data_IF_233950358772
#
_entry.id   IF_233950358772
#
_cell.length_a   1.000
_cell.length_b   1.000
_cell.length_c   1.000
_cell.angle_alpha   90.00
_cell.angle_beta   90.00
_cell.angle_gamma   90.00
#
_symmetry.space_group_name_H-M   'P 1'
#
loop_
_entity.id
_entity.type
_entity.pdbx_description
1 polymer ?
#
# COMPACT_ATOMS: atom_id res chain seq x y z
N UNK A 1 -38.98 -33.35 -18.03
CA UNK A 1 -38.19 -34.42 -17.29
C UNK A 1 -38.92 -35.33 -16.59
N UNK A 2 -39.31 -36.33 -17.00
CA UNK A 2 -39.17 -36.92 -15.77
C UNK A 2 -38.67 -37.25 -14.71
N UNK A 3 -38.93 -37.59 -13.63
CA UNK A 3 -37.85 -37.59 -12.43
C UNK A 3 -37.42 -39.28 -12.59
N UNK A 4 -36.13 -38.95 -12.72
CA UNK A 4 -35.86 -40.75 -12.55
C UNK A 4 -35.94 -41.42 -10.67
N UNK A 5 -37.07 -40.75 -10.22
CA UNK A 5 -37.39 -41.53 -8.74
C UNK A 5 -38.58 -41.24 -9.11
N UNK A 6 -39.69 -41.05 -10.14
CA UNK A 6 -40.62 -40.98 -10.32
C UNK A 6 -41.76 -39.78 -10.03
N UNK A 7 -42.87 -39.26 -9.99
CA UNK A 7 -43.82 -37.90 -9.73
C UNK A 7 -43.25 -38.03 -8.18
N UNK A 8 -43.21 -36.47 -7.81
CA UNK A 8 -43.11 -36.22 -5.98
C UNK A 8 -44.72 -36.97 -5.87
N UNK A 9 -44.62 -37.56 -4.33
CA UNK A 9 -45.83 -37.65 -3.70
C UNK A 9 -46.70 -36.40 -3.81
N UNK A 10 -47.56 -36.06 -4.31
CA UNK A 10 -48.35 -34.64 -4.66
C UNK A 10 -49.36 -34.87 -3.29
N UNK A 11 -49.17 -33.55 -2.07
CA UNK A 11 -49.91 -33.28 -0.84
C UNK A 11 -50.47 -32.29 -0.88
N UNK A 12 -50.91 -31.73 -2.15
CA UNK A 12 -51.86 -30.70 -2.40
C UNK A 12 -53.52 -30.68 -1.86
N UNK A 13 -53.41 -32.38 -1.88
CA UNK A 13 -54.91 -32.84 -1.57
C UNK A 13 -54.99 -33.23 -0.25
N UNK A 14 -54.31 -32.40 0.62
CA UNK A 14 -54.28 -32.72 1.80
C UNK A 14 -54.88 -31.14 2.55
N UNK A 15 -56.02 -31.23 2.76
CA UNK A 15 -56.28 -29.75 3.52
C UNK A 15 -55.69 -28.99 4.43
N UNK A 16 -54.96 -29.59 5.11
CA UNK A 16 -54.10 -29.09 6.27
C UNK A 16 -52.58 -29.35 5.98
N UNK A 17 -52.43 -29.58 4.99
CA UNK A 17 -50.68 -29.73 4.85
C UNK A 17 -50.64 -28.01 3.72
N UNK A 18 -50.08 -27.20 5.09
CA UNK A 18 -49.56 -25.85 4.40
C UNK A 18 -47.99 -25.99 4.67
N UNK A 19 -46.86 -26.38 3.67
CA UNK A 19 -46.18 -25.78 3.48
C UNK A 19 -45.22 -24.55 4.51
N UNK A 20 -45.68 -24.34 5.68
CA UNK A 20 -45.36 -23.30 6.53
C UNK A 20 -43.60 -22.90 6.09
N UNK A 21 -43.47 -22.26 5.61
CA UNK A 21 -41.72 -21.81 5.67
C UNK A 21 -41.74 -21.35 6.94
N UNK A 22 -40.82 -21.94 7.78
CA UNK A 22 -40.89 -21.70 9.20
C UNK A 22 -39.64 -20.36 9.03
N UNK A 23 -39.72 -19.30 8.19
CA UNK A 23 -39.02 -18.07 8.48
C UNK A 23 -39.58 -17.68 6.81
N UNK A 24 -39.84 -16.03 7.06
CA UNK A 24 -40.43 -15.72 6.02
C UNK A 24 -39.08 -15.09 5.09
N UNK A 25 -38.84 -15.51 4.14
CA UNK A 25 -37.88 -14.49 3.34
C UNK A 25 -37.38 -13.00 3.74
N UNK A 26 -36.20 -12.42 4.43
CA UNK A 26 -35.68 -11.32 4.43
C UNK A 26 -34.61 -11.27 3.75
N UNK A 27 -34.94 -10.58 2.85
CA UNK A 27 -33.65 -10.28 1.82
C UNK A 27 -33.66 -8.77 1.80
N UNK A 28 -31.77 -8.55 1.55
CA UNK A 28 -31.15 -7.12 1.79
C UNK A 28 -30.56 -7.15 0.79
N UNK A 29 -29.86 -5.97 0.21
CA UNK A 29 -28.90 -5.57 -0.77
C UNK A 29 -27.75 -5.72 -0.40
N UNK A 30 -26.88 -6.07 -0.96
CA UNK A 30 -25.36 -5.48 -0.81
C UNK A 30 -24.69 -5.23 -1.97
N UNK A 31 -24.08 -4.22 -2.11
CA UNK A 31 -23.49 -3.52 -3.14
C UNK A 31 -22.03 -2.71 -2.70
N UNK A 32 -21.39 -2.22 -4.05
CA UNK A 32 -19.95 -1.87 -3.70
C UNK A 32 -19.74 -1.16 -4.79
N UNK A 33 -19.06 0.25 -4.88
CA UNK A 33 -18.52 1.33 -6.08
C UNK A 33 -17.01 0.85 -6.05
N UNK A 34 -15.97 1.08 -6.40
CA UNK A 34 -14.40 1.29 -6.12
C UNK A 34 -14.32 3.01 -6.63
N UNK A 35 -13.74 3.26 -5.38
CA UNK A 35 -13.60 5.06 -5.16
C UNK A 35 -11.81 4.97 -6.83
N UNK A 36 -11.34 3.80 -7.30
CA UNK A 36 -9.97 3.98 -8.27
C UNK A 36 -10.86 3.31 -9.26
N UNK A 37 -12.15 3.12 -9.64
CA UNK A 37 -12.32 3.07 -11.34
C UNK A 37 -13.08 3.82 -11.76
N UNK A 38 -13.35 5.27 -11.44
CA UNK A 38 -13.82 6.59 -11.64
C UNK A 38 -15.31 6.50 -12.08
N UNK A 39 -15.78 5.66 -11.25
CA UNK A 39 -17.20 5.05 -11.61
C UNK A 39 -17.99 6.33 -10.51
N UNK A 40 -19.50 6.36 -11.53
CA UNK A 40 -20.13 7.16 -10.43
C UNK A 40 -20.94 6.53 -9.55
N UNK A 41 -20.99 6.70 -8.15
CA UNK A 41 -21.86 5.93 -7.50
C UNK A 41 -23.26 5.87 -7.66
N UNK A 42 -23.38 6.99 -7.79
CA UNK A 42 -25.44 7.33 -8.05
C UNK A 42 -25.99 6.80 -9.39
N UNK A 43 -25.15 6.55 -10.11
CA UNK A 43 -25.79 5.65 -11.48
C UNK A 43 -24.96 4.09 -11.25
N UNK A 44 -24.29 3.46 -10.64
CA UNK A 44 -23.98 2.77 -10.29
C UNK A 44 -24.42 1.58 -9.48
N UNK A 45 -24.58 2.19 -8.13
CA UNK A 45 -25.46 1.86 -7.01
C UNK A 45 -26.70 1.31 -7.69
N UNK A 46 -27.68 1.94 -8.16
CA UNK A 46 -29.08 1.63 -8.61
C UNK A 46 -29.02 0.75 -9.63
N UNK A 47 -27.81 0.82 -10.66
CA UNK A 47 -27.84 -0.40 -11.42
C UNK A 47 -27.35 -1.89 -10.78
N UNK A 48 -26.93 -1.88 -9.62
CA UNK A 48 -26.51 -3.15 -8.95
C UNK A 48 -27.88 -3.59 -8.27
N UNK A 49 -28.23 -2.78 -8.03
CA UNK A 49 -29.75 -2.66 -6.86
C UNK A 49 -30.82 -3.60 -7.82
N UNK A 50 -31.06 -2.98 -9.09
CA UNK A 50 -31.59 -3.39 -10.36
C UNK A 50 -31.57 -5.09 -11.20
N UNK A 51 -30.08 -5.43 -10.79
CA UNK A 51 -29.55 -6.38 -11.03
C UNK A 51 -30.00 -7.81 -10.07
N UNK A 52 -29.54 -6.85 -8.97
CA UNK A 52 -29.98 -7.75 -7.60
C UNK A 52 -31.40 -8.43 -7.39
N UNK A 53 -31.84 -7.73 -8.07
CA UNK A 53 -33.82 -7.52 -7.63
C UNK A 53 -34.35 -8.48 -8.16
N UNK A 54 -33.77 -8.76 -10.12
CA UNK A 54 -33.62 -10.08 -10.58
C UNK A 54 -33.56 -11.56 -9.92
N UNK A 55 -33.32 -11.44 -8.89
CA UNK A 55 -33.14 -12.59 -7.82
C UNK A 55 -34.30 -12.62 -6.63
N UNK A 56 -35.34 -11.90 -6.79
CA UNK A 56 -36.11 -11.92 -5.93
C UNK A 56 -37.35 -12.48 -6.25
N UNK A 57 -37.94 -12.95 -5.05
CA UNK A 57 -39.28 -13.93 -5.88
C UNK A 57 -40.48 -12.97 -5.78
N UNK A 58 -41.36 -13.38 -6.34
CA UNK A 58 -42.29 -12.45 -6.68
C UNK A 58 -43.28 -12.25 -5.75
N UNK A 59 -43.41 -10.69 -5.75
CA UNK A 59 -44.06 -10.19 -4.41
C UNK A 59 -42.93 -9.55 -3.13
N UNK A 60 -41.30 -9.87 -3.54
CA UNK A 60 -40.89 -9.62 -2.81
C UNK A 60 -40.00 -8.42 -2.48
N UNK A 61 -39.44 -7.83 -2.03
CA UNK A 61 -38.60 -6.83 -1.85
C UNK A 61 -37.22 -6.29 -0.90
N UNK A 62 -36.47 -5.96 -0.97
CA UNK A 62 -35.55 -5.63 -0.10
C UNK A 62 -35.85 -4.40 0.88
N UNK A 63 -35.54 -5.73 2.46
CA UNK A 63 -35.51 -5.28 3.59
C UNK A 63 -34.35 -4.10 4.24
N UNK A 64 -33.70 -3.78 3.55
CA UNK A 64 -32.62 -3.36 3.56
C UNK A 64 -31.59 -2.99 2.20
N UNK A 65 -30.65 -1.79 2.46
CA UNK A 65 -29.82 -1.97 1.56
C UNK A 65 -28.03 -1.70 1.85
N UNK A 66 -27.05 -2.49 1.97
CA UNK A 66 -25.73 -2.41 2.44
C UNK A 66 -25.21 -1.48 1.49
N UNK A 67 -24.46 -0.67 1.50
CA UNK A 67 -23.43 -0.07 0.55
C UNK A 67 -22.32 0.13 0.68
N UNK A 68 -21.13 0.24 0.09
CA UNK A 68 -19.53 0.79 0.19
C UNK A 68 -19.36 1.51 -0.86
N UNK A 69 -18.57 2.94 -0.65
CA UNK A 69 -18.05 3.28 -1.47
C UNK A 69 -16.50 3.37 -1.20
N UNK A 70 -15.87 2.19 -1.08
CA UNK A 70 -14.39 1.88 -1.03
C UNK A 70 -13.59 0.33 -1.79
N UNK A 71 -12.62 0.35 -1.88
CA UNK A 71 -11.91 -0.68 -2.39
C UNK A 71 -12.04 -1.79 -1.81
N UNK A 72 -12.85 -2.84 -2.79
CA UNK A 72 -13.32 -4.12 -2.64
C UNK A 72 -11.83 -5.06 -2.07
N UNK A 73 -10.57 -4.58 -1.67
CA UNK A 73 -9.61 -4.95 -1.04
C UNK A 73 -9.34 -5.03 0.19
N UNK A 74 -10.30 -3.56 0.87
CA UNK A 74 -9.93 -3.67 2.01
C UNK A 74 -11.11 -4.57 2.89
N UNK A 75 -10.52 -5.06 4.12
CA UNK A 75 -11.32 -5.60 5.20
C UNK A 75 -12.38 -5.35 5.24
N UNK A 76 -13.67 -5.80 5.26
CA UNK A 76 -15.18 -4.85 5.78
C UNK A 76 -14.81 -3.95 7.09
N UNK A 77 -14.27 -4.36 8.45
CA UNK A 77 -13.77 -3.44 9.09
C UNK A 77 -13.33 -2.03 8.63
N UNK A 78 -12.85 -1.53 7.97
CA UNK A 78 -11.66 -0.97 7.19
C UNK A 78 -12.79 -0.30 5.96
N UNK A 79 -14.05 -0.48 5.94
CA UNK A 79 -14.99 -0.09 5.01
C UNK A 79 -15.80 0.81 5.75
N UNK A 80 -16.61 1.69 5.02
CA UNK A 80 -18.29 2.14 5.43
C UNK A 80 -17.77 3.31 7.22
N UNK A 81 -16.44 4.07 6.72
CA UNK A 81 -15.78 4.56 8.20
C UNK A 81 -15.98 6.03 8.12
N UNK A 82 -16.57 6.53 6.54
CA UNK A 82 -16.45 8.19 6.37
C UNK A 82 -17.74 8.31 7.47
N UNK A 83 -17.61 9.63 7.47
CA UNK A 83 -18.93 10.44 7.63
C UNK A 83 -20.06 10.42 6.35
N UNK A 84 -21.28 10.02 7.77
CA UNK A 84 -22.36 9.99 6.95
C UNK A 84 -23.04 11.40 5.96
N UNK A 85 -22.37 12.49 6.12
CA UNK A 85 -22.39 13.89 5.05
C UNK A 85 -21.83 13.43 4.06
N UNK A 86 -20.97 12.96 4.13
CA UNK A 86 -19.87 12.12 2.61
C UNK A 86 -20.50 11.66 1.89
N UNK A 87 -21.32 10.65 2.21
CA UNK A 87 -22.33 9.33 1.63
C UNK A 87 -23.35 10.42 1.14
N UNK A 88 -24.12 11.30 1.58
CA UNK A 88 -25.51 11.91 1.11
C UNK A 88 -24.80 12.82 0.51
N UNK A 89 -23.51 12.98 0.39
CA UNK A 89 -22.83 13.86 -1.22
C UNK A 89 -22.62 13.11 -2.24
N UNK A 90 -22.73 12.56 -2.13
CA UNK A 90 -22.66 11.50 -3.35
C UNK A 90 -23.94 11.21 -3.98
N UNK A 91 -25.46 11.75 -3.63
CA UNK A 91 -26.71 11.85 -4.21
C UNK A 91 -27.07 10.73 -5.15
N UNK A 92 -26.80 9.18 -4.14
CA UNK A 92 -27.26 8.31 -4.40
C UNK A 92 -28.71 7.82 -3.97
N UNK A 93 -29.58 7.52 -5.18
CA UNK A 93 -30.90 7.85 -4.99
C UNK A 93 -31.49 6.58 -4.10
N UNK A 94 -30.91 5.03 -3.93
CA UNK A 94 -30.22 4.27 -3.25
C UNK A 94 -30.12 4.64 -1.89
N UNK A 95 -31.32 3.81 -1.07
CA UNK A 95 -31.06 4.18 0.69
C UNK A 95 -29.65 3.57 1.14
N UNK A 96 -29.39 4.07 1.80
CA UNK A 96 -28.34 3.65 2.45
C UNK A 96 -28.44 3.56 3.94
N UNK A 97 -28.59 1.78 4.87
CA UNK A 97 -28.84 1.39 5.81
C UNK A 97 -27.32 1.20 6.90
N UNK A 98 -26.37 0.70 5.88
CA UNK A 98 -24.74 0.49 6.43
C UNK A 98 -23.97 0.56 5.32
N UNK A 99 -22.89 0.00 5.54
CA UNK A 99 -21.67 -0.88 5.06
C UNK A 99 -21.73 -2.15 5.16
N UNK A 100 -20.56 -2.71 4.41
CA UNK A 100 -21.02 -4.10 4.65
C UNK A 100 -20.21 -4.85 5.95
N UNK A 101 -19.86 -4.38 7.02
CA UNK A 101 -19.54 -4.31 8.31
C UNK A 101 -20.48 -4.14 9.14
N UNK A 102 -21.74 -3.34 8.87
CA UNK A 102 -22.53 -3.20 9.62
C UNK A 102 -24.09 -4.27 9.05
N UNK A 103 -24.02 -4.77 7.47
CA UNK A 103 -24.58 -5.69 7.74
C UNK A 103 -24.37 -7.17 8.05
N UNK A 104 -22.83 -7.75 8.16
CA UNK A 104 -22.43 -8.44 9.08
C UNK A 104 -22.71 -8.32 10.56
N UNK A 105 -22.36 -7.22 11.01
CA UNK A 105 -23.01 -7.12 12.30
C UNK A 105 -24.43 -7.50 12.76
N UNK A 106 -25.29 -6.67 11.84
CA UNK A 106 -26.36 -7.06 12.30
C UNK A 106 -27.38 -7.85 11.84
N UNK A 107 -27.34 -8.84 10.56
CA UNK A 107 -27.96 -9.53 9.61
C UNK A 107 -28.86 -10.65 10.87
N UNK A 108 -28.05 -10.83 11.82
CA UNK A 108 -28.98 -11.90 12.70
C UNK A 108 -29.86 -11.35 13.54
N UNK A 109 -29.73 -9.94 13.99
CA UNK A 109 -30.57 -9.08 14.83
C UNK A 109 -31.69 -8.86 13.52
N UNK A 110 -31.37 -8.35 12.05
CA UNK A 110 -32.53 -8.00 11.64
C UNK A 110 -33.12 -9.30 10.70
N UNK A 111 -32.86 -10.61 11.40
CA UNK A 111 -33.57 -11.29 10.66
C UNK A 111 -33.34 -11.69 9.05
N UNK A 112 -32.07 -11.24 8.96
CA UNK A 112 -31.90 -11.77 7.60
C UNK A 112 -31.81 -12.76 7.04
N UNK A 113 -32.40 -13.26 5.74
CA UNK A 113 -32.17 -14.99 5.30
C UNK A 113 -31.29 -15.04 3.97
N UNK A 114 -31.46 -13.55 3.40
CA UNK A 114 -30.87 -13.54 1.93
C UNK A 114 -29.67 -12.41 2.17
N UNK A 115 -28.63 -12.32 1.59
CA UNK A 115 -27.98 -11.18 0.71
C UNK A 115 -27.74 -11.00 -0.40
N UNK A 116 -28.35 -10.20 -1.20
CA UNK A 116 -28.26 -10.40 -2.61
C UNK A 116 -27.22 -9.26 -3.06
N UNK A 117 -26.26 -9.84 -4.22
CA UNK A 117 -25.81 -8.77 -4.36
C UNK A 117 -25.60 -8.93 -6.77
N UNK A 118 -24.68 -8.10 -7.35
CA UNK A 118 -25.12 -8.03 -8.51
C UNK A 118 -23.76 -9.26 -8.96
N UNK A 119 -22.75 -9.22 -8.18
CA UNK A 119 -22.12 -10.05 -8.62
C UNK A 119 -20.67 -10.47 -7.26
N UNK A 120 -20.06 -11.21 -6.87
CA UNK A 120 -19.28 -11.71 -5.92
C UNK A 120 -18.10 -10.62 -5.71
N UNK A 121 -17.39 -10.08 -6.88
CA UNK A 121 -16.83 -8.63 -6.52
C UNK A 121 -17.26 -7.75 -5.78
N UNK A 122 -18.50 -7.81 -5.71
CA UNK A 122 -19.67 -6.37 -4.98
C UNK A 122 -19.20 -6.76 -3.55
N UNK A 123 -18.82 -7.52 -3.04
CA UNK A 123 -18.49 -8.69 -1.51
C UNK A 123 -17.61 -8.03 -1.05
N UNK A 124 -16.35 -8.40 -2.02
CA UNK A 124 -15.13 -8.36 -2.10
C UNK A 124 -14.65 -8.88 -3.61
N UNK A 125 -12.98 -8.30 -3.66
CA UNK A 125 -12.44 -8.36 -4.80
C UNK A 125 -11.33 -9.39 -4.33
N UNK A 126 -10.91 -9.12 -2.94
CA UNK A 126 -9.80 -10.20 -2.52
C UNK A 126 -10.61 -10.84 -1.98
N UNK A 127 -10.71 -12.35 -2.38
CA UNK A 127 -11.31 -13.92 -2.68
C UNK A 127 -11.36 -14.25 -1.14
N UNK A 128 -10.21 -14.33 -0.41
CA UNK A 128 -10.15 -14.50 1.39
C UNK A 128 -11.19 -14.17 1.80
N UNK A 129 -11.16 -12.70 1.70
CA UNK A 129 -12.34 -11.53 2.07
C UNK A 129 -13.73 -12.31 1.53
N UNK A 130 -13.59 -12.32 0.35
CA UNK A 130 -15.28 -12.85 -0.19
C UNK A 130 -15.63 -14.19 0.57
N UNK A 131 -14.46 -15.24 0.32
CA UNK A 131 -14.91 -16.54 1.29
C UNK A 131 -15.19 -16.25 2.86
N UNK A 132 -14.92 -15.35 3.00
CA UNK A 132 -14.88 -15.05 4.61
C UNK A 132 -16.06 -14.60 5.08
N UNK A 133 -16.35 -13.72 4.10
CA UNK A 133 -18.14 -12.93 4.24
C UNK A 133 -19.01 -14.19 4.07
N UNK A 134 -19.32 -14.89 3.42
CA UNK A 134 -19.87 -15.93 2.53
C UNK A 134 -19.98 -16.76 3.86
N UNK A 135 -18.72 -17.33 4.48
CA UNK A 135 -18.67 -17.94 5.38
C UNK A 135 -19.53 -17.55 6.76
N UNK A 136 -19.27 -16.22 6.88
CA UNK A 136 -19.78 -15.78 8.38
C UNK A 136 -21.26 -15.58 8.15
N UNK A 137 -21.89 -14.95 7.03
CA UNK A 137 -23.35 -15.39 6.80
C UNK A 137 -23.91 -16.86 6.43
N UNK A 138 -23.11 -17.35 6.04
CA UNK A 138 -23.93 -18.91 5.93
C UNK A 138 -23.90 -19.40 7.83
N UNK A 139 -22.73 -19.37 8.34
CA UNK A 139 -22.60 -19.84 9.78
C UNK A 139 -23.96 -19.08 10.51
N UNK A 140 -24.83 -18.27 10.50
CA UNK A 140 -25.81 -17.69 10.83
C UNK A 140 -27.33 -18.14 9.94
N UNK A 141 -27.18 -18.84 8.95
CA UNK A 141 -28.20 -19.46 8.29
C UNK A 141 -28.37 -18.19 7.11
N UNK A 142 -27.53 -17.61 6.47
CA UNK A 142 -27.81 -16.17 5.57
C UNK A 142 -27.46 -16.92 4.17
N UNK A 143 -28.53 -17.47 3.08
CA UNK A 143 -27.54 -17.36 1.78
C UNK A 143 -27.08 -16.10 1.50
N UNK A 144 -25.66 -16.28 0.64
CA UNK A 144 -25.80 -15.00 -0.21
C UNK A 144 -26.11 -15.47 -1.54
N UNK A 145 -26.21 -15.11 -2.30
CA UNK A 145 -26.68 -14.94 -4.07
C UNK A 145 -25.99 -13.66 -5.06
N UNK A 146 -25.99 -14.53 -5.44
CA UNK A 146 -24.88 -13.61 -6.56
C UNK A 146 -26.13 -13.50 -8.12
N UNK A 147 -26.59 -12.27 -8.58
CA UNK A 147 -27.55 -11.82 -9.73
C UNK A 147 -26.97 -13.03 -10.84
N UNK A 148 -25.44 -12.49 -10.87
CA UNK A 148 -24.61 -13.35 -12.68
C UNK A 148 -24.62 -14.60 -12.46
N UNK A 149 -24.77 -15.38 -10.78
CA UNK A 149 -24.83 -16.84 -11.19
C UNK A 149 -25.83 -17.58 -12.30
N UNK A 150 -25.80 -18.69 -12.75
CA UNK A 150 -27.03 -19.44 -13.12
C UNK A 150 -28.01 -19.76 -12.33
N UNK A 151 -29.41 -19.78 -12.86
CA UNK A 151 -30.84 -20.32 -11.77
C UNK A 151 -30.48 -21.92 -13.07
N UNK A 152 -31.24 -22.28 -11.56
CA UNK A 152 -31.34 -24.18 -11.63
C UNK A 152 -29.59 -24.66 -11.90
N UNK A 153 -29.73 -25.61 -12.69
CA UNK A 153 -28.76 -26.73 -12.75
C UNK A 153 -28.16 -27.46 -11.22
N UNK A 154 -27.08 -27.16 -11.39
CA UNK A 154 -26.48 -28.13 -10.25
C UNK A 154 -25.56 -26.89 -9.58
N UNK A 155 -25.82 -27.50 -7.98
CA UNK A 155 -25.01 -26.58 -7.27
C UNK A 155 -23.19 -26.69 -7.30
N UNK A 156 -22.93 -27.38 -7.78
CA UNK A 156 -21.59 -27.76 -8.48
C UNK A 156 -21.27 -26.68 -9.86
N UNK A 157 -22.25 -26.26 -10.51
CA UNK A 157 -22.17 -25.04 -11.46
C UNK A 157 -22.57 -23.76 -10.83
N UNK A 158 -23.22 -23.58 -9.93
CA UNK A 158 -23.07 -22.73 -9.41
C UNK A 158 -22.28 -22.01 -8.74
N UNK A 159 -20.89 -23.21 -7.98
CA UNK A 159 -20.24 -22.74 -7.72
C UNK A 159 -18.91 -22.30 -8.19
N UNK A 160 -18.95 -23.47 -8.95
CA UNK A 160 -18.29 -22.91 -10.40
C UNK A 160 -18.10 -21.50 -10.97
N UNK A 161 -18.81 -21.12 -11.59
CA UNK A 161 -19.60 -19.54 -11.29
C UNK A 161 -18.78 -18.89 -10.79
N UNK A 162 -19.38 -18.70 -9.50
CA UNK A 162 -19.03 -18.21 -8.47
C UNK A 162 -17.02 -17.55 -8.41
N UNK A 163 -16.71 -19.22 -8.16
CA UNK A 163 -15.38 -19.83 -8.14
C UNK A 163 -14.38 -18.63 -9.04
N UNK A 164 -14.89 -18.87 -10.28
CA UNK A 164 -14.37 -18.17 -11.52
C UNK A 164 -14.15 -16.63 -10.88
N UNK A 165 -15.56 -16.13 -10.84
CA UNK A 165 -15.52 -14.38 -10.77
C UNK A 165 -14.97 -13.97 -9.71
N UNK A 166 -14.76 -14.86 -8.64
CA UNK A 166 -13.63 -14.03 -7.91
C UNK A 166 -12.35 -14.29 -7.92
N UNK A 167 -11.61 -15.34 -8.62
CA UNK A 167 -10.50 -15.51 -9.04
C UNK A 167 -10.24 -14.10 -10.10
N UNK A 168 -11.06 -14.24 -11.11
CA UNK A 168 -11.47 -13.01 -12.17
C UNK A 168 -10.84 -11.91 -11.99
N UNK A 169 -11.68 -11.74 -10.65
CA UNK A 169 -11.73 -10.09 -9.97
C UNK A 169 -9.99 -10.17 -9.35
N UNK A 170 -8.99 -10.68 -8.47
CA UNK A 170 -8.17 -10.57 -8.03
C UNK A 170 -6.88 -10.94 -9.93
N UNK A 171 -7.42 -11.59 -10.17
CA UNK A 171 -6.57 -11.20 -12.03
C UNK A 171 -6.63 -10.32 -12.78
N UNK A 172 -7.43 -9.63 -12.82
CA UNK A 172 -7.94 -8.40 -13.45
C UNK A 172 -7.31 -7.00 -12.52
N UNK A 173 -7.32 -7.34 -11.53
CA UNK A 173 -6.68 -6.40 -10.84
C UNK A 173 -5.12 -6.27 -10.88
N UNK A 174 -4.36 -7.43 -10.53
CA UNK A 174 -3.44 -7.74 -10.93
C UNK A 174 -2.33 -7.30 -12.44
N UNK A 175 -3.14 -7.85 -13.22
CA UNK A 175 -2.65 -6.97 -14.61
C UNK A 175 -3.18 -5.72 -14.98
N UNK A 176 -4.06 -5.04 -14.07
CA UNK A 176 -3.99 -3.57 -14.07
C UNK A 176 -3.00 -2.95 -13.56
N UNK A 177 -2.44 -3.73 -12.34
CA UNK A 177 -0.83 -2.86 -11.56
C UNK A 177 0.39 -3.52 -12.42
N UNK A 178 0.21 -4.60 -13.44
CA UNK A 178 0.95 -4.94 -14.10
C UNK A 178 1.23 -3.70 -15.41
N UNK A 179 0.22 -3.55 -16.04
CA UNK A 179 0.17 -2.69 -16.91
C UNK A 179 0.35 -1.41 -16.97
N UNK A 180 0.16 -0.66 -15.25
CA UNK A 180 0.38 0.39 -14.73
C UNK A 180 1.99 0.72 -14.37
N UNK A 181 2.90 -0.78 -13.96
CA UNK A 181 3.70 -0.82 -13.81
C UNK A 181 4.82 -0.75 -15.04
N UNK A 182 4.43 -1.61 -15.90
CA UNK A 182 4.66 -1.32 -17.40
C UNK A 182 4.84 0.15 -18.12
N UNK A 183 3.80 1.34 -17.79
CA UNK A 183 3.66 2.15 -17.81
C UNK A 183 4.84 3.60 -17.22
N UNK A 184 5.20 2.99 -15.93
CA UNK A 184 5.84 3.37 -14.86
C UNK A 184 7.32 3.20 -15.61
N UNK A 185 7.48 2.05 -15.99
CA UNK A 185 8.75 1.78 -16.29
C UNK A 185 8.77 2.29 -17.71
N UNK A 186 8.32 2.38 -18.83
CA UNK A 186 8.42 3.12 -19.76
C UNK A 186 8.63 5.00 -19.80
N UNK A 187 7.73 5.32 -18.73
CA UNK A 187 7.80 6.57 -18.40
C UNK A 187 9.27 6.98 -18.15
N UNK A 188 10.05 5.87 -17.00
CA UNK A 188 11.58 5.67 -16.63
C UNK A 188 12.87 6.13 -17.56
N UNK A 189 12.70 5.11 -18.80
CA UNK A 189 13.27 4.74 -19.70
C UNK A 189 13.03 5.84 -21.08
N UNK A 190 11.70 6.86 -21.24
CA UNK A 190 11.74 7.56 -21.98
C UNK A 190 12.99 9.03 -20.98
N UNK A 191 12.91 8.78 -19.71
CA UNK A 191 13.30 9.53 -18.82
C UNK A 191 12.43 11.00 -18.37
N UNK A 192 11.54 10.61 -18.19
CA UNK A 192 10.41 11.64 -17.52
C UNK A 192 10.47 11.21 -16.26
N UNK A 193 9.98 12.07 -15.47
CA UNK A 193 10.58 12.68 -13.89
C UNK A 193 9.42 12.34 -13.24
N UNK A 194 9.72 11.08 -12.14
CA UNK A 194 8.92 10.36 -11.29
C UNK A 194 9.33 10.83 -9.63
N UNK A 195 7.65 11.79 -9.41
CA UNK A 195 7.85 12.21 -8.31
C UNK A 195 8.57 13.57 -7.84
N UNK A 196 8.68 14.18 -6.69
CA UNK A 196 9.40 14.91 -6.09
C UNK A 196 10.66 15.63 -7.22
N UNK A 197 11.20 16.60 -7.58
CA UNK A 197 12.39 16.68 -8.59
C UNK A 197 13.37 16.76 -6.67
N UNK A 198 14.55 15.99 -7.15
CA UNK A 198 15.69 16.10 -6.41
C UNK A 198 16.19 17.79 -6.68
N UNK A 199 16.79 17.91 -5.38
CA UNK A 199 17.59 18.65 -5.21
C UNK A 199 18.84 18.26 -6.49
N UNK A 200 19.82 19.06 -7.05
CA UNK A 200 19.43 20.47 -7.62
C UNK A 200 18.48 20.37 -8.42
N UNK A 201 17.51 19.80 -9.03
CA UNK A 201 16.92 19.77 -10.09
C UNK A 201 15.33 20.12 -9.76
N UNK A 202 14.40 21.12 -11.03
CA UNK A 202 13.77 21.87 -11.35
C UNK A 202 12.54 20.09 -12.35
N UNK A 203 11.01 20.31 -12.25
CA UNK A 203 10.89 19.63 -13.29
C UNK A 203 9.94 20.68 -14.36
N UNK A 204 10.26 20.64 -15.81
CA UNK A 204 9.85 21.42 -16.30
C UNK A 204 8.97 20.22 -17.66
N UNK A 205 7.43 20.97 -18.09
CA UNK A 205 6.97 19.93 -19.20
C UNK A 205 8.00 19.84 -19.75
N UNK A 206 8.18 18.74 -20.94
CA UNK A 206 8.52 18.04 -21.96
C UNK A 206 7.90 18.61 -23.28
N UNK A 207 7.95 19.90 -24.28
CA UNK A 207 7.00 20.18 -25.28
C UNK A 207 7.23 18.91 -26.29
N UNK A 208 8.26 18.30 -26.64
CA UNK A 208 8.42 17.43 -27.38
C UNK A 208 7.64 15.91 -27.06
N UNK A 209 7.25 15.92 -25.73
CA UNK A 209 6.21 14.59 -25.45
C UNK A 209 5.07 14.79 -26.27
N UNK A 210 4.89 13.03 -26.55
CA UNK A 210 3.89 12.86 -27.45
C UNK A 210 2.18 13.47 -26.52
N UNK A 211 1.49 14.38 -27.37
CA UNK A 211 0.13 14.76 -26.75
C UNK A 211 -0.30 13.93 -25.85
N UNK A 212 -1.01 14.34 -24.93
CA UNK A 212 -1.75 13.63 -23.82
C UNK A 212 -2.82 13.19 -24.44
N UNK A 213 -3.01 12.08 -24.32
CA UNK A 213 -3.85 11.14 -25.36
C UNK A 213 -5.81 11.86 -24.03
N UNK A 214 -6.32 12.01 -25.11
CA UNK A 214 -7.79 12.50 -24.28
C UNK A 214 -8.26 10.68 -23.84
N UNK A 215 -8.21 11.05 -22.43
CA UNK A 215 -8.55 9.67 -21.65
C UNK A 215 -9.68 10.03 -21.18
N UNK A 216 -10.27 8.19 -21.20
CA UNK A 216 -11.40 7.53 -20.44
C UNK A 216 -11.12 7.38 -18.98
N UNK A 217 -9.26 8.04 -18.66
CA UNK A 217 -9.20 7.86 -17.86
C UNK A 217 -8.76 8.87 -16.63
N UNK A 218 -9.09 10.28 -16.82
CA UNK A 218 -9.03 11.08 -16.36
C UNK A 218 -7.97 12.27 -17.47
N UNK A 219 -7.75 13.71 -16.01
CA UNK A 219 -6.91 14.54 -16.69
C UNK A 219 -5.67 13.60 -17.43
N UNK A 220 -5.09 14.25 -18.17
CA UNK A 220 -3.76 13.98 -18.79
C UNK A 220 -2.63 14.67 -18.73
N UNK A 221 -1.97 14.36 -17.49
CA UNK A 221 -1.15 15.04 -17.00
C UNK A 221 0.33 15.44 -17.93
N UNK A 222 0.67 16.34 -18.01
CA UNK A 222 1.79 16.63 -18.95
C UNK A 222 2.67 15.89 -18.56
N UNK A 223 3.64 15.31 -19.53
CA UNK A 223 5.00 14.87 -19.17
C UNK A 223 5.99 15.93 -18.96
N UNK A 224 7.01 15.11 -18.17
CA UNK A 224 8.27 16.33 -17.04
C UNK A 224 9.03 15.78 -17.53
N UNK A 225 10.40 16.76 -17.64
CA UNK A 225 11.78 16.10 -17.36
C UNK A 225 12.54 16.80 -16.09
N UNK A 226 13.82 16.31 -15.75
CA UNK A 226 14.42 17.06 -14.77
C UNK A 226 15.60 17.94 -15.61
N UNK A 227 15.55 19.26 -15.16
CA UNK A 227 16.72 20.16 -15.40
C UNK A 227 16.82 21.09 -13.96
N UNK A 228 18.65 21.16 -14.36
CA UNK A 228 19.28 21.98 -13.47
C UNK A 228 18.45 23.54 -13.01
N UNK A 229 18.61 23.73 -11.88
CA UNK A 229 17.52 24.84 -11.20
C UNK A 229 18.50 26.27 -11.68
N UNK A 230 17.40 27.17 -12.19
CA UNK A 230 18.23 28.19 -12.87
C UNK A 230 19.70 29.31 -11.85
N UNK A 231 19.33 28.51 -10.24
CA UNK A 231 20.55 29.14 -9.54
C UNK A 231 21.73 27.99 -9.52
N UNK A 232 22.93 28.24 -10.35
CA UNK A 232 24.31 27.55 -10.60
C UNK A 232 24.88 26.80 -9.27
N UNK A 233 24.28 27.64 -8.19
CA UNK A 233 25.23 27.09 -6.99
C UNK A 233 24.62 26.02 -6.40
N UNK A 234 23.41 25.83 -6.61
CA UNK A 234 22.53 24.75 -6.12
C UNK A 234 23.06 23.22 -6.95
N UNK A 235 23.86 23.46 -7.90
CA UNK A 235 24.46 22.38 -8.76
C UNK A 235 25.62 22.39 -8.20
N UNK A 236 26.31 23.01 -7.63
CA UNK A 236 28.12 23.28 -6.93
C UNK A 236 27.90 22.64 -5.70
N UNK A 237 26.65 23.44 -4.87
CA UNK A 237 26.88 22.46 -3.56
C UNK A 237 26.26 20.81 -3.59
N UNK A 238 25.78 20.63 -4.63
CA UNK A 238 25.00 19.03 -4.98
C UNK A 238 26.56 18.67 -5.28
N UNK A 239 27.48 18.74 -6.12
CA UNK A 239 28.75 18.47 -6.17
C UNK A 239 29.45 18.32 -5.29
N UNK A 240 29.53 19.43 -4.21
CA UNK A 240 30.67 19.23 -3.14
C UNK A 240 30.25 18.26 -2.25
N UNK A 241 28.60 17.95 -1.81
CA UNK A 241 28.52 17.40 -1.27
C UNK A 241 28.66 15.84 -1.52
N UNK A 242 28.84 15.36 -2.62
CA UNK A 242 29.14 14.46 -3.44
C UNK A 242 30.78 14.03 -2.79
N UNK A 243 31.61 14.98 -3.51
CA UNK A 243 33.03 15.15 -3.40
C UNK A 243 33.64 15.00 -1.82
N UNK A 244 32.48 15.54 -0.61
CA UNK A 244 32.98 15.55 0.53
C UNK A 244 32.99 13.89 1.02
N UNK A 245 32.14 13.56 0.64
CA UNK A 245 31.53 12.08 1.15
C UNK A 245 32.39 11.45 0.06
N UNK A 246 33.34 11.47 -1.09
CA UNK A 246 33.90 10.28 -1.96
C UNK A 246 35.43 10.43 -1.06
N UNK A 247 35.67 11.82 -1.19
CA UNK A 247 37.35 11.81 -1.33
C UNK A 247 37.95 12.03 0.49
N UNK A 248 36.67 12.65 1.30
CA UNK A 248 37.10 13.18 3.02
C UNK A 248 36.23 12.34 3.87
N UNK A 249 35.59 11.63 3.34
CA UNK A 249 34.86 9.99 3.85
C UNK A 249 33.77 10.83 5.11
N UNK A 250 33.53 12.25 4.98
CA UNK A 250 32.50 12.67 5.62
C UNK A 250 31.38 12.18 6.47
N UNK A 251 31.07 12.31 7.60
CA UNK A 251 29.46 11.72 7.75
C UNK A 251 28.84 12.92 7.64
N UNK A 252 26.94 12.87 7.57
CA UNK A 252 26.27 13.56 7.01
C UNK A 252 26.08 14.98 7.93
N UNK A 253 26.39 14.78 9.24
CA UNK A 253 26.61 15.92 10.82
C UNK A 253 28.12 16.89 9.89
N UNK A 254 29.06 16.32 9.87
CA UNK A 254 30.29 16.93 9.17
C UNK A 254 29.76 18.21 7.90
N UNK A 255 29.52 17.09 7.22
CA UNK A 255 29.30 17.75 5.33
C UNK A 255 28.01 19.30 6.36
N UNK A 256 27.15 18.66 6.78
CA UNK A 256 25.91 19.63 7.24
C UNK A 256 26.62 21.24 7.98
N UNK A 257 27.46 20.69 9.09
CA UNK A 257 28.43 21.98 9.28
C UNK A 257 29.18 22.94 8.12
N UNK A 258 29.84 21.91 6.95
CA UNK A 258 30.81 22.79 5.90
C UNK A 258 29.53 23.26 5.83
N UNK A 259 28.64 22.97 5.02
CA UNK A 259 27.68 24.04 4.13
C UNK A 259 26.42 24.87 4.87
N UNK A 260 26.34 24.44 5.98
CA UNK A 260 25.72 25.69 6.69
C UNK A 260 26.62 26.81 7.35
N UNK A 261 27.87 26.92 7.03
CA UNK A 261 29.03 27.54 7.58
C UNK A 261 28.76 28.82 6.25
N UNK A 262 28.76 27.97 4.83
CA UNK A 262 28.44 29.26 3.97
C UNK A 262 27.44 29.12 3.29
N UNK A 263 26.05 29.80 3.64
CA UNK A 263 24.83 29.60 2.92
C UNK A 263 24.51 29.90 1.68
N UNK A 264 25.36 31.45 1.15
CA UNK A 264 25.59 31.65 0.03
C UNK A 264 26.37 31.50 -1.09
N UNK A 265 27.04 30.32 -0.79
CA UNK A 265 27.94 29.27 -1.74
C UNK A 265 27.33 27.96 -1.49
N UNK A 266 26.29 27.37 -0.80
CA UNK A 266 25.33 26.27 -0.91
C UNK A 266 24.05 26.96 -0.80
N UNK A 267 23.17 27.48 -1.49
CA UNK A 267 22.00 27.57 -0.91
C UNK A 267 21.09 26.59 -1.18
N UNK A 268 20.27 26.88 -0.53
CA UNK A 268 18.99 25.61 0.09
C UNK A 268 17.82 26.49 0.65
N UNK A 269 16.46 26.30 0.58
CA UNK A 269 15.27 26.22 1.01
C UNK A 269 15.25 25.51 2.16
N UNK A 270 15.24 26.32 3.51
CA UNK A 270 15.22 25.86 4.87
C UNK A 270 17.15 25.96 5.11
N UNK A 271 17.26 24.88 5.34
CA UNK A 271 18.48 24.20 6.07
C UNK A 271 18.86 22.92 5.70
N UNK A 272 19.96 22.64 5.50
CA UNK A 272 20.58 21.60 5.03
C UNK A 272 20.30 20.46 6.54
N UNK A 273 19.96 18.83 6.98
CA UNK A 273 19.36 18.56 7.44
C UNK A 273 19.76 16.81 7.17
N UNK A 274 20.41 16.03 8.02
CA UNK A 274 20.60 15.05 8.02
C UNK A 274 19.88 13.76 6.71
N UNK A 275 18.57 13.55 6.53
CA UNK A 275 17.90 12.83 5.50
C UNK A 275 18.33 13.70 4.20
N UNK A 276 18.52 15.14 4.73
CA UNK A 276 18.74 15.78 2.93
C UNK A 276 20.06 15.60 2.43
N UNK A 277 20.95 15.33 3.59
CA UNK A 277 22.41 15.23 2.69
C UNK A 277 22.25 13.76 2.45
N UNK A 278 21.57 12.65 3.20
CA UNK A 278 21.92 10.99 3.43
C UNK A 278 21.30 10.68 2.10
N UNK A 279 19.77 11.30 1.84
CA UNK A 279 19.06 11.22 0.75
C UNK A 279 19.42 11.61 -0.14
N UNK A 280 20.22 12.84 -0.82
CA UNK A 280 20.67 13.12 -2.11
C UNK A 280 21.91 12.31 -2.31
N UNK A 281 23.05 11.98 -1.41
CA UNK A 281 23.89 11.36 -2.27
C UNK A 281 23.20 9.85 -2.29
N UNK A 282 22.21 9.58 -1.58
CA UNK A 282 22.22 7.76 -2.20
C UNK A 282 21.16 8.23 -3.57
N UNK A 283 20.80 9.41 -4.15
CA UNK A 283 20.76 9.09 -4.87
C UNK A 283 20.75 9.26 -6.12
N UNK A 284 20.49 8.29 -7.33
CA UNK A 284 21.03 7.93 -8.25
C UNK A 284 20.98 8.36 -9.33
N UNK A 285 19.58 9.52 -9.64
CA UNK A 285 19.27 10.67 -10.41
C UNK A 285 20.42 11.92 -10.22
N UNK A 286 21.35 12.01 -9.51
CA UNK A 286 22.53 13.02 -9.52
C UNK A 286 23.29 12.48 -10.52
N UNK A 287 23.13 11.42 -11.31
CA UNK A 287 24.29 10.53 -12.31
C UNK A 287 23.47 11.54 -13.69
N UNK A 288 23.03 12.09 -13.85
CA UNK A 288 22.33 12.20 -15.04
C UNK A 288 21.32 11.37 -15.34
N UNK A 289 20.89 10.17 -14.60
CA UNK A 289 19.83 8.80 -15.41
C UNK A 289 19.07 9.07 -14.99
N UNK A 290 17.84 9.16 -15.31
CA UNK A 290 16.47 8.84 -14.82
C UNK A 290 16.14 7.20 -13.88
N UNK A 291 16.22 7.45 -12.74
CA UNK A 291 15.40 6.22 -12.36
C UNK A 291 14.16 5.99 -11.35
N UNK A 292 13.41 5.00 -11.31
CA UNK A 292 11.92 4.99 -10.75
C UNK A 292 12.13 3.36 -9.93
N UNK A 293 11.57 3.32 -9.13
CA UNK A 293 11.27 1.92 -8.37
C UNK A 293 12.50 1.60 -6.83
N UNK A 294 13.14 2.90 -6.73
CA UNK A 294 13.38 2.63 -5.68
C UNK A 294 13.06 2.64 -4.07
N UNK A 295 12.05 3.39 -4.19
CA UNK A 295 11.30 3.18 -2.76
C UNK A 295 9.94 2.55 -2.92
N UNK A 296 9.23 1.37 -2.46
CA UNK A 296 8.16 1.30 -2.12
C UNK A 296 6.98 2.23 -1.30
N UNK A 297 6.28 2.49 -1.45
CA UNK A 297 5.13 3.20 -1.01
C UNK A 297 4.37 2.64 -0.27
N UNK A 298 3.90 0.92 -0.84
CA UNK A 298 3.19 0.49 -0.22
C UNK A 298 3.68 -0.74 0.55
N UNK A 299 4.10 -0.64 1.68
CA UNK A 299 4.55 -1.70 2.25
C UNK A 299 3.62 -2.31 3.19
N UNK A 300 2.21 -2.41 3.01
CA UNK A 300 1.19 -2.55 3.75
C UNK A 300 1.19 -2.01 5.77
N UNK A 301 1.80 -1.06 5.61
CA UNK A 301 2.04 -0.11 6.74
C UNK A 301 1.81 1.36 6.41
N UNK A 302 0.93 1.78 6.89
CA UNK A 302 0.78 3.39 6.96
C UNK A 302 2.14 3.94 7.08
N UNK A 303 2.40 4.93 6.88
CA UNK A 303 3.55 5.68 6.69
C UNK A 303 4.71 5.11 6.47
N UNK A 304 5.19 3.53 6.31
CA UNK A 304 6.50 3.20 6.20
C UNK A 304 6.95 2.82 4.64
N UNK A 305 7.92 3.41 4.34
CA UNK A 305 8.28 2.80 2.91
C UNK A 305 9.89 2.69 3.30
N UNK A 306 10.16 1.46 2.42
CA UNK A 306 10.89 0.44 2.09
C UNK A 306 11.86 0.91 0.59
N UNK A 307 13.07 0.82 0.84
CA UNK A 307 13.87 0.39 -0.65
C UNK A 307 13.31 -0.84 -0.76
N UNK A 308 13.62 -0.58 -2.38
CA UNK A 308 13.62 -1.77 -3.31
C UNK A 308 15.17 -2.48 -3.13
N UNK A 309 15.22 -3.37 -3.56
CA UNK A 309 16.02 -3.91 -4.17
C UNK A 309 16.81 -3.35 -5.38
N UNK A 310 17.98 -3.21 -5.42
CA UNK A 310 18.86 -2.76 -7.00
C UNK A 310 18.02 -3.18 -8.10
N UNK A 311 17.74 -4.67 -8.29
CA UNK A 311 17.69 -5.12 -8.83
C UNK A 311 16.12 -4.89 -9.68
N UNK A 312 15.25 -4.42 -8.93
CA UNK A 312 14.67 -3.86 -9.10
C UNK A 312 14.20 -2.35 -9.57
N UNK A 313 15.52 -1.77 -9.49
CA UNK A 313 15.64 -0.75 -9.74
C UNK A 313 15.56 -0.09 -11.45
N UNK A 314 14.58 0.76 -12.20
CA UNK A 314 14.73 0.85 -13.29
C UNK A 314 14.99 2.09 -13.70
N UNK A 315 16.37 2.10 -14.76
CA UNK A 315 17.14 3.06 -15.13
C UNK A 315 16.61 3.41 -16.56
N UNK A 316 17.29 5.02 -16.89
CA UNK A 316 16.60 4.96 -18.56
C UNK A 316 17.95 4.56 -18.75
N UNK A 317 18.28 4.36 -20.24
CA UNK A 317 19.11 3.31 -20.79
C UNK A 317 20.48 4.12 -20.93
N UNK A 318 20.16 5.82 -20.91
CA UNK A 318 21.35 6.85 -21.00
C UNK A 318 21.41 8.13 -19.97
N UNK A 319 22.26 8.73 -19.86
CA UNK A 319 21.67 10.19 -19.05
C UNK A 319 20.94 10.97 -20.37
N UNK A 320 19.93 11.63 -19.22
CA UNK A 320 18.02 12.06 -19.78
C UNK A 320 18.13 13.39 -19.43
N UNK A 321 19.62 14.10 -18.39
CA UNK A 321 19.39 15.52 -17.78
C UNK A 321 20.62 15.75 -17.56
N UNK A 322 21.17 16.76 -16.75
CA UNK A 322 22.81 17.39 -16.63
C UNK A 322 22.95 16.19 -15.51
N UNK A 323 24.32 16.12 -15.42
CA UNK A 323 24.46 15.50 -14.44
C UNK A 323 25.65 15.95 -13.11
N UNK A 324 25.47 15.77 -12.35
CA UNK A 324 25.58 16.44 -11.32
C UNK A 324 27.14 15.40 -10.75
N UNK A 325 27.27 14.37 -10.83
CA UNK A 325 28.83 13.51 -10.83
C UNK A 325 28.22 12.31 -11.60
N UNK A 326 29.33 12.20 -12.30
CA UNK A 326 29.87 10.65 -13.12
C UNK A 326 28.49 9.33 -11.85
N UNK A 327 28.35 8.35 -12.84
CA UNK A 327 27.84 6.85 -12.46
C UNK A 327 29.50 6.59 -11.57
N UNK A 328 30.67 6.88 -11.93
CA UNK A 328 31.65 5.83 -10.94
C UNK A 328 31.89 7.03 -9.72
N UNK A 329 31.92 8.23 -10.07
CA UNK A 329 31.70 9.35 -8.99
C UNK A 329 30.50 8.88 -7.50
N UNK A 330 29.31 8.49 -8.22
CA UNK A 330 28.54 7.96 -7.50
C UNK A 330 28.58 7.19 -7.14
N UNK A 331 29.34 5.51 -7.40
CA UNK A 331 29.54 4.45 -7.13
C UNK A 331 30.45 4.82 -5.65
N UNK A 332 31.30 5.64 -6.04
CA UNK A 332 32.41 5.57 -4.81
C UNK A 332 32.30 6.09 -3.34
N UNK A 333 31.06 7.25 -3.73
CA UNK A 333 30.49 8.09 -2.85
C UNK A 333 29.47 6.61 -1.83
N UNK A 334 28.67 5.79 -2.92
CA UNK A 334 27.56 4.49 -1.97
C UNK A 334 28.84 3.69 -1.40
N UNK A 335 29.75 3.72 -1.91
CA UNK A 335 30.86 2.50 -1.48
C UNK A 335 31.35 2.87 0.33
N UNK A 336 32.21 4.46 -0.16
CA UNK A 336 32.51 5.25 1.51
C UNK A 336 30.98 5.18 2.29
N UNK A 337 29.85 5.32 1.45
CA UNK A 337 28.57 5.44 2.62
C UNK A 337 28.48 4.11 3.08
N UNK A 338 28.72 2.87 2.59
CA UNK A 338 28.71 1.75 2.95
C UNK A 338 29.88 1.35 4.33
N UNK A 339 30.88 2.20 3.91
CA UNK A 339 32.19 1.19 4.67
C UNK A 339 31.68 2.27 6.21
N UNK A 340 31.07 3.68 5.97
CA UNK A 340 30.98 4.21 7.05
C UNK A 340 29.85 3.67 8.16
N UNK A 341 28.86 2.97 6.50
CA UNK A 341 27.59 2.08 7.85
C UNK A 341 28.16 0.79 8.41
N UNK A 342 28.84 0.46 7.85
CA UNK A 342 29.97 -0.89 8.34
C UNK A 342 30.27 -0.35 9.30
N UNK A 343 31.20 0.30 9.43
CA UNK A 343 31.82 0.59 10.70
C UNK A 343 30.95 1.33 11.94
N UNK A 344 29.96 1.92 11.33
CA UNK A 344 28.74 2.13 12.28
C UNK A 344 28.26 0.75 12.98
N UNK A 345 28.51 -0.54 12.25
CA UNK A 345 27.40 -1.76 12.78
C UNK A 345 28.40 -2.16 13.24
N UNK A 346 29.78 -2.19 13.21
CA UNK A 346 31.00 -2.41 13.59
C UNK A 346 31.50 -1.72 15.23
N UNK A 347 30.60 -0.15 15.76
CA UNK A 347 30.62 -0.09 16.36
C UNK A 347 30.06 -1.07 18.12
N UNK A 348 31.67 -0.12 18.87
CA UNK A 348 31.37 -0.50 20.53
C UNK A 348 29.75 -1.11 20.85
N UNK A 349 28.91 -0.11 20.81
CA UNK A 349 27.68 -0.57 21.34
C UNK A 349 26.70 -1.48 20.10
N UNK A 350 26.81 -1.61 19.20
CA UNK A 350 26.71 -3.13 18.50
C UNK A 350 27.51 -4.16 18.89
N UNK A 351 28.11 -4.32 18.70
CA UNK A 351 29.24 -5.35 19.30
C UNK A 351 28.35 -5.79 20.69
N UNK A 352 28.22 -5.16 21.49
CA UNK A 352 27.74 -5.54 22.81
C UNK A 352 26.23 -5.98 22.78
N UNK A 353 25.80 -5.72 21.95
CA UNK A 353 24.21 -5.46 21.37
C UNK A 353 24.37 -6.69 20.83
N UNK A 354 24.97 -7.54 19.67
CA UNK A 354 25.07 -9.06 19.38
C UNK A 354 25.33 -9.65 20.34
N UNK A 355 26.42 -9.70 21.44
CA UNK A 355 26.93 -10.36 22.37
C UNK A 355 25.61 -10.81 23.47
N UNK A 356 24.98 -9.59 23.87
CA UNK A 356 23.41 -9.68 24.72
C UNK A 356 22.67 -10.92 23.74
N UNK A 357 22.29 -10.54 22.50
CA UNK A 357 21.55 -10.64 21.52
C UNK A 357 21.76 -12.36 21.86
N UNK A 358 23.09 -13.28 21.45
CA UNK A 358 23.25 -14.03 21.28
C UNK A 358 22.96 -15.25 22.85
N UNK A 359 23.19 -14.67 24.39
CA UNK A 359 22.40 -14.43 25.13
C UNK A 359 21.26 -14.81 25.78
N UNK A 360 19.95 -14.18 24.63
CA UNK A 360 18.39 -14.00 24.40
C UNK A 360 18.22 -12.66 25.15
N UNK A 361 19.22 -11.85 25.36
CA UNK A 361 19.08 -10.33 26.07
C UNK A 361 18.97 -9.42 25.52
N UNK A 362 17.71 -8.64 26.09
CA UNK A 362 17.76 -7.52 25.16
C UNK A 362 18.35 -6.08 25.39
N UNK A 363 18.93 -5.07 24.24
CA UNK A 363 19.40 -4.39 24.60
C UNK A 363 18.63 -3.18 23.88
N UNK A 364 19.13 -1.94 25.00
CA UNK A 364 18.06 -1.01 24.52
C UNK A 364 19.06 0.37 25.21
N UNK A 365 19.14 1.31 24.33
CA UNK A 365 19.64 2.40 24.80
C UNK A 365 18.34 3.55 25.56
N UNK A 366 18.60 3.79 26.93
CA UNK A 366 17.63 4.44 27.50
C UNK A 366 18.04 6.07 27.54
N UNK A 367 19.16 6.39 28.03
CA UNK A 367 19.43 7.94 27.82
C UNK A 367 20.79 7.98 27.65
N UNK A 368 20.70 9.55 26.94
CA UNK A 368 22.48 9.84 26.44
C UNK A 368 22.52 11.25 26.64
N UNK A 369 23.74 11.52 26.95
CA UNK A 369 24.45 12.57 27.71
C UNK A 369 25.95 12.81 26.59
N UNK A 370 26.11 14.17 27.02
CA UNK A 370 27.32 14.80 26.07
C UNK A 370 28.87 13.74 26.38
N UNK A 371 28.65 13.08 27.43
CA UNK A 371 29.94 12.19 27.75
C UNK A 371 29.88 10.75 28.07
N UNK A 372 28.24 10.42 28.33
CA UNK A 372 28.18 8.63 28.65
C UNK A 372 26.55 8.54 28.03
N UNK A 373 26.39 7.25 27.50
CA UNK A 373 25.31 6.87 27.47
C UNK A 373 24.78 5.76 28.23
N UNK A 374 23.67 5.55 28.58
CA UNK A 374 23.44 4.97 29.53
C UNK A 374 22.57 3.51 28.91
N UNK A 375 22.76 2.40 28.85
CA UNK A 375 22.23 1.29 27.86
C UNK A 375 21.35 0.31 29.01
N UNK A 376 20.19 -0.37 28.49
CA UNK A 376 20.05 -1.45 29.52
C UNK A 376 20.31 -2.68 28.60
N UNK A 377 20.55 -3.43 29.17
CA UNK A 377 20.76 -4.98 29.24
C UNK A 377 20.40 -6.34 29.56
N UNK A 378 18.92 -6.57 29.33
CA UNK A 378 18.74 -7.74 29.93
C UNK A 378 17.87 -6.80 31.07
N UNK A 379 18.06 -7.20 32.45
CA UNK A 379 17.48 -6.66 33.76
C UNK A 379 18.29 -5.66 34.03
N UNK A 380 20.03 -5.19 33.53
CA UNK A 380 20.93 -4.66 33.96
C UNK A 380 21.03 -3.17 33.30
N UNK A 381 21.59 -2.38 34.14
CA UNK A 381 21.51 -1.20 33.43
C UNK A 381 23.31 -0.47 34.07
N UNK A 382 23.59 -0.01 32.16
CA UNK A 382 25.07 0.17 32.02
C UNK A 382 25.60 1.56 31.65
N UNK A 383 26.36 1.89 32.30
CA UNK A 383 26.63 3.14 32.06
C UNK A 383 28.07 3.70 31.10
N UNK A 384 27.72 3.85 30.00
CA UNK A 384 29.24 3.88 29.22
C UNK A 384 29.41 5.28 28.62
N UNK A 385 30.94 5.29 28.71
CA UNK A 385 31.54 6.74 28.00
C UNK A 385 30.98 6.90 26.53
N UNK A 386 30.66 7.81 25.84
CA UNK A 386 30.11 8.76 24.64
C UNK A 386 31.58 9.09 23.99
N UNK A 387 31.96 8.91 22.82
CA UNK A 387 32.43 7.38 22.43
C UNK A 387 33.02 6.66 23.23
N UNK A 388 31.92 5.08 22.94
CA UNK A 388 32.70 3.70 23.92
C UNK A 388 33.85 3.29 23.52
N UNK A 389 35.10 3.49 24.09
CA UNK A 389 36.17 2.69 24.07
C UNK A 389 35.88 1.84 24.07
N UNK A 390 37.11 1.21 22.91
CA UNK A 390 37.29 -0.61 22.71
C UNK A 390 37.50 -1.32 23.47
N UNK A 391 38.56 -0.80 24.28
CA UNK A 391 38.26 -1.80 26.03
C UNK A 391 37.44 -2.36 26.56
N UNK A 392 36.50 -1.03 26.77
CA UNK A 392 35.49 -1.00 27.81
C UNK A 392 34.61 -1.58 27.19
N UNK A 393 34.25 -1.37 25.45
CA UNK A 393 33.45 -2.16 24.70
C UNK A 393 33.50 -3.95 25.20
N UNK A 394 34.68 -4.36 25.45
CA UNK A 394 35.51 -5.11 25.39
C UNK A 394 35.15 -6.02 26.41
N UNK A 395 35.77 -5.19 27.71
CA UNK A 395 34.58 -5.75 29.22
C UNK A 395 33.39 -6.17 29.07
N UNK A 396 32.86 -5.37 28.57
CA UNK A 396 31.54 -5.28 28.74
C UNK A 396 30.95 -6.92 28.21
N UNK A 397 31.30 -6.90 27.05
CA UNK A 397 31.33 -8.18 26.14
C UNK A 397 31.92 -9.77 26.51
N UNK A 398 33.05 -9.76 27.37
CA UNK A 398 33.04 -10.47 27.96
C UNK A 398 32.53 -10.86 29.43
N UNK A 399 32.21 -9.74 30.13
CA UNK A 399 31.52 -9.86 31.16
C UNK A 399 30.30 -10.69 30.98
N UNK A 400 29.62 -10.20 29.73
CA UNK A 400 28.02 -11.09 29.32
C UNK A 400 28.11 -12.19 28.78
N UNK A 401 29.74 -12.73 28.52
CA UNK A 401 29.92 -14.00 28.00
C UNK A 401 30.83 -14.74 28.93
N UNK A 402 30.81 -14.05 29.57
CA UNK A 402 31.54 -14.75 31.49
C UNK A 402 30.18 -15.58 32.33
N UNK A 403 29.40 -14.70 31.84
CA UNK A 403 28.00 -15.19 33.01
C UNK A 403 27.22 -16.37 32.69
N UNK A 404 27.13 -17.33 33.51
CA UNK A 404 26.72 -18.48 32.78
C UNK A 404 25.43 -18.99 33.23
#
# INVERSE_FOLDING_TARGET
>A
MDSLYGPPIDLTDLSNFARVEMRPRRTVFCGRVSTKDNQNPSSSIPRQVVLASQRLENGEDFAGHFWDVESGMLPPEARGLGPQEMYDALHVPTPRDGGLQDLLDRAELLGVTHVLAERSDRIARAMLTSLTVEHKLQKIGVEVVYANEPIGGTESGRLRTRRYGQVEAELFRTAMLEMSMGGQVQHAINGWNHGIPPYPYIAVVDEGAPPPAPGRFGEARPKKKLVPHADPLRFEASRELCLLRREEHLKAADIIAILSADRSKYPIEGQWTHNRVEGLIANPKLTGYQVYNRRASRTGRPGFSRWNPISQWVWSPRPVHEAVVSLAEWKAAQEVTAGLRAGAAAGPAMRIRAAASRRGLAFSMLEKTTSHTQYRIGSRKVVLPTPIPHPVAQQVIESLESET
#
